data_IF_550280702597
#
_entry.id   IF_550280702597
#
_cell.length_a   1.000
_cell.length_b   1.000
_cell.length_c   1.000
_cell.angle_alpha   90.00
_cell.angle_beta   90.00
_cell.angle_gamma   90.00
#
_symmetry.space_group_name_H-M   'P 1'
#
loop_
_entity.id
_entity.type
_entity.pdbx_description
1 polymer ?
#
# COMPACT_ATOMS: atom_id res chain seq x y z
N UNK A 1 6.17 -20.57 20.57
CA UNK A 1 5.48 -20.00 19.99
C UNK A 1 5.36 -20.87 18.46
N UNK A 2 6.51 -20.20 17.59
CA UNK A 2 7.18 -21.16 16.28
C UNK A 2 6.92 -22.54 16.24
N UNK A 3 7.14 -22.99 17.41
CA UNK A 3 7.22 -24.68 16.91
C UNK A 3 5.96 -25.36 17.43
N UNK A 4 4.85 -24.54 18.08
CA UNK A 4 3.50 -24.77 18.04
C UNK A 4 2.89 -24.67 16.71
N UNK A 5 3.33 -23.68 15.93
CA UNK A 5 2.74 -23.16 14.86
C UNK A 5 3.18 -24.33 13.49
N UNK A 6 4.24 -25.24 13.98
CA UNK A 6 5.13 -26.05 13.27
C UNK A 6 4.32 -27.15 13.52
N UNK A 7 4.11 -27.60 14.54
CA UNK A 7 2.89 -28.37 14.72
C UNK A 7 1.65 -28.69 14.44
N UNK A 8 0.84 -28.05 14.78
CA UNK A 8 -0.22 -27.70 14.00
C UNK A 8 -0.09 -27.64 12.70
N UNK A 9 0.74 -26.93 11.64
CA UNK A 9 0.56 -26.98 10.28
C UNK A 9 1.29 -28.39 10.16
N UNK A 10 1.88 -29.21 10.71
CA UNK A 10 2.15 -30.52 10.26
C UNK A 10 0.79 -31.66 10.51
N UNK A 11 0.14 -31.24 11.40
CA UNK A 11 -1.51 -31.94 11.49
C UNK A 11 -2.25 -31.37 10.76
N UNK A 12 -2.83 -30.22 10.32
CA UNK A 12 -3.24 -29.94 8.88
C UNK A 12 -2.69 -30.66 7.94
N UNK A 13 -1.51 -30.79 7.31
CA UNK A 13 -0.80 -31.33 6.42
C UNK A 13 -1.43 -32.59 6.10
N UNK A 14 -0.79 -33.55 7.16
CA UNK A 14 -1.56 -34.90 7.16
C UNK A 14 -3.25 -34.97 7.05
N UNK A 15 -3.60 -34.17 7.87
CA UNK A 15 -5.31 -34.22 7.68
C UNK A 15 -5.69 -33.77 5.92
N UNK A 16 -4.98 -33.07 5.44
CA UNK A 16 -5.04 -32.87 4.32
C UNK A 16 -5.20 -33.81 3.12
N UNK A 17 -4.01 -34.19 3.40
CA UNK A 17 -3.67 -35.80 2.95
C UNK A 17 -4.62 -36.91 3.04
N UNK A 18 -5.35 -37.63 4.44
CA UNK A 18 -5.95 -38.10 4.66
C UNK A 18 -7.36 -38.23 3.50
N UNK A 19 -7.89 -36.44 3.52
CA UNK A 19 -8.90 -35.95 2.86
C UNK A 19 -8.97 -36.53 1.55
N UNK A 20 -7.96 -36.21 1.06
CA UNK A 20 -7.48 -36.11 -0.53
C UNK A 20 -7.45 -37.37 -0.71
N UNK A 21 -6.84 -38.51 0.19
CA UNK A 21 -7.13 -39.80 -0.36
C UNK A 21 -8.34 -40.40 -0.42
N UNK A 22 -9.44 -40.37 0.76
CA UNK A 22 -10.34 -40.35 0.43
C UNK A 22 -10.88 -39.91 -0.54
N UNK A 23 -11.48 -38.54 -0.75
CA UNK A 23 -12.27 -38.18 -1.97
C UNK A 23 -11.71 -38.33 -3.48
N UNK A 24 -10.76 -38.37 -3.58
CA UNK A 24 -10.02 -39.67 -4.58
C UNK A 24 -10.68 -41.05 -5.26
N UNK A 25 -10.62 -41.68 -4.02
CA UNK A 25 -11.47 -42.90 -3.96
C UNK A 25 -13.22 -42.26 -4.22
N UNK A 26 -13.74 -41.74 -3.49
CA UNK A 26 -15.13 -41.59 -3.77
C UNK A 26 -15.34 -40.80 -5.11
N UNK A 27 -14.49 -39.94 -6.20
CA UNK A 27 -14.73 -39.82 -6.95
C UNK A 27 -14.22 -41.14 -8.21
N UNK A 28 -13.78 -42.06 -7.67
CA UNK A 28 -13.51 -43.43 -8.37
C UNK A 28 -14.52 -44.20 -8.37
N UNK A 29 -15.12 -44.55 -7.32
CA UNK A 29 -16.45 -44.87 -6.84
C UNK A 29 -17.55 -44.41 -7.86
N UNK A 30 -17.47 -43.76 -8.12
CA UNK A 30 -18.83 -42.26 -8.56
C UNK A 30 -18.24 -42.17 -10.01
N UNK A 31 -17.53 -42.08 -10.46
CA UNK A 31 -16.68 -42.18 -11.89
C UNK A 31 -16.81 -40.59 -12.38
N UNK A 32 -16.78 -39.84 -11.41
CA UNK A 32 -16.95 -38.55 -11.24
C UNK A 32 -15.94 -37.70 -10.88
N UNK A 33 -15.85 -36.42 -11.07
CA UNK A 33 -14.44 -36.06 -10.44
C UNK A 33 -14.99 -34.38 -10.10
N UNK A 34 -14.79 -34.16 -9.02
CA UNK A 34 -15.38 -32.84 -8.17
C UNK A 34 -14.18 -31.93 -7.77
N UNK A 35 -14.30 -30.86 -8.20
CA UNK A 35 -13.18 -29.70 -7.39
C UNK A 35 -13.67 -29.93 -6.08
N UNK A 36 -11.99 -29.96 -5.74
CA UNK A 36 -11.76 -29.47 -3.82
C UNK A 36 -12.43 -28.12 -3.44
N UNK A 37 -12.98 -27.80 -2.47
CA UNK A 37 -13.56 -26.83 -2.02
C UNK A 37 -11.76 -25.78 -1.43
N UNK A 38 -11.08 -26.06 -1.13
CA UNK A 38 -9.62 -25.43 -1.00
C UNK A 38 -8.93 -24.78 -2.34
N UNK A 39 -9.08 -26.12 -3.44
CA UNK A 39 -8.82 -25.55 -5.43
C UNK A 39 -9.91 -24.27 -5.35
N UNK A 40 -11.11 -24.54 -5.26
CA UNK A 40 -12.00 -23.39 -5.61
C UNK A 40 -11.81 -22.30 -4.63
N UNK A 41 -11.22 -22.20 -3.35
CA UNK A 41 -10.96 -21.02 -2.18
C UNK A 41 -9.56 -20.20 -3.07
N UNK A 42 -8.84 -21.17 -3.19
CA UNK A 42 -7.48 -20.38 -4.23
C UNK A 42 -8.12 -19.65 -5.65
N UNK A 43 -8.50 -20.41 -6.14
CA UNK A 43 -8.90 -20.16 -7.81
C UNK A 43 -9.60 -18.67 -7.41
N UNK A 44 -10.91 -18.65 -6.17
CA UNK A 44 -11.69 -17.30 -6.11
C UNK A 44 -10.81 -16.38 -5.32
N UNK A 45 -9.71 -16.90 -4.88
CA UNK A 45 -9.03 -15.87 -3.74
C UNK A 45 -8.03 -14.94 -5.32
N UNK A 46 -7.67 -16.11 -6.23
CA UNK A 46 -7.35 -15.26 -7.20
C UNK A 46 -7.66 -14.72 -8.21
N UNK A 47 -8.63 -14.72 -8.35
CA UNK A 47 -9.67 -13.75 -9.35
C UNK A 47 -10.19 -12.17 -8.44
N UNK A 48 -10.52 -12.76 -7.28
CA UNK A 48 -10.63 -11.32 -6.26
C UNK A 48 -9.61 -10.50 -6.29
N UNK A 49 -8.09 -11.08 -6.77
CA UNK A 49 -7.09 -10.72 -6.25
C UNK A 49 -7.04 -9.71 -7.78
N UNK A 50 -6.70 -10.18 -9.13
CA UNK A 50 -7.49 -9.43 -10.51
C UNK A 50 -8.21 -8.80 -10.22
N UNK A 51 -9.48 -8.79 -9.83
CA UNK A 51 -10.55 -7.76 -9.95
C UNK A 51 -9.97 -6.09 -8.76
N UNK A 52 -9.29 -6.78 -7.87
CA UNK A 52 -9.15 -5.17 -6.89
C UNK A 52 -7.99 -5.18 -7.57
N UNK A 53 -7.01 -5.49 -8.12
CA UNK A 53 -5.74 -5.06 -8.78
C UNK A 53 -6.47 -3.84 -10.30
N UNK A 54 -6.96 -4.70 -11.04
CA UNK A 54 -7.91 -3.93 -12.25
C UNK A 54 -8.48 -2.71 -11.18
N UNK A 55 -9.38 -2.86 -10.33
CA UNK A 55 -10.01 -1.47 -9.96
C UNK A 55 -9.12 -0.51 -9.04
N UNK A 56 -7.99 -0.80 -8.72
CA UNK A 56 -6.71 -0.01 -8.08
C UNK A 56 -5.84 0.99 -9.33
N UNK A 57 -5.91 -0.44 -10.43
CA UNK A 57 -5.41 0.40 -11.80
C UNK A 57 -5.95 0.96 -12.17
N UNK A 58 -7.68 1.71 -11.83
CA UNK A 58 -7.81 2.34 -13.42
C UNK A 58 -8.20 3.41 -11.81
N UNK A 59 -8.27 3.28 -10.94
CA UNK A 59 -8.30 5.18 -9.98
C UNK A 59 -7.29 5.13 -9.26
N UNK A 60 -6.11 4.65 -9.70
CA UNK A 60 -4.62 4.69 -9.34
C UNK A 60 -4.48 6.55 -9.56
N UNK A 61 -4.54 7.08 -11.24
CA UNK A 61 -3.77 8.56 -11.48
C UNK A 61 -5.01 9.44 -11.12
N UNK A 62 -6.44 8.98 -10.92
CA UNK A 62 -7.41 9.76 -10.28
C UNK A 62 -7.14 10.30 -8.65
N UNK A 63 -6.87 9.47 -8.30
CA UNK A 63 -6.21 9.18 -6.38
C UNK A 63 -4.95 10.01 -6.72
N UNK A 64 -3.92 9.66 -7.31
CA UNK A 64 -2.96 10.19 -7.43
C UNK A 64 -3.12 11.95 -7.64
N UNK A 65 -4.04 12.15 -8.42
CA UNK A 65 -4.14 13.67 -8.77
C UNK A 65 -4.64 14.68 -7.74
N UNK A 66 -5.84 14.01 -7.06
CA UNK A 66 -6.61 14.46 -6.30
C UNK A 66 -5.91 14.27 -4.76
N UNK A 67 -4.95 13.68 -4.54
CA UNK A 67 -3.45 13.87 -3.48
C UNK A 67 -2.92 15.14 -3.63
N UNK A 68 -2.08 15.26 -4.90
CA UNK A 68 -1.95 16.35 -5.36
C UNK A 68 -2.26 17.58 -5.39
N UNK A 69 -3.45 17.48 -5.94
CA UNK A 69 -4.42 18.60 -5.73
C UNK A 69 -4.52 19.45 -4.49
N UNK A 70 -5.05 18.20 -3.12
CA UNK A 70 -5.41 18.42 -2.21
C UNK A 70 -3.93 19.00 -1.07
N UNK A 71 -2.62 18.87 -1.17
CA UNK A 71 -1.61 18.94 -1.02
C UNK A 71 -1.10 20.59 -1.55
N UNK A 72 -1.33 20.99 -2.87
CA UNK A 72 -1.13 22.07 -2.95
C UNK A 72 -2.33 23.04 -3.10
N UNK A 73 -3.60 23.01 -2.72
CA UNK A 73 -4.53 24.03 -2.11
C UNK A 73 -4.10 24.21 -1.07
N UNK A 74 -4.15 23.11 0.14
CA UNK A 74 -3.50 23.15 1.11
C UNK A 74 -2.72 24.04 1.57
N UNK A 75 -1.38 24.35 0.76
CA UNK A 75 -0.28 25.05 0.72
C UNK A 75 -0.49 26.47 0.08
N UNK A 76 -1.55 26.78 -0.84
CA UNK A 76 -2.04 27.75 -1.22
C UNK A 76 -2.32 28.69 -0.40
N UNK A 77 -3.19 28.23 0.75
CA UNK A 77 -4.13 28.92 1.63
C UNK A 77 -3.16 28.78 2.45
N UNK A 78 -2.72 28.46 2.94
CA UNK A 78 -1.43 28.56 4.17
C UNK A 78 -0.29 29.66 3.62
N UNK A 79 -0.49 29.80 2.60
CA UNK A 79 0.78 31.05 2.08
C UNK A 79 0.07 32.12 2.19
N UNK A 80 -1.52 32.06 1.95
CA UNK A 80 -2.44 33.65 1.56
C UNK A 80 -2.54 33.75 3.36
N UNK A 81 -2.27 32.68 4.38
CA UNK A 81 -3.17 33.20 5.44
C UNK A 81 -1.83 33.44 6.72
N UNK A 82 -0.48 33.59 5.91
CA UNK A 82 0.81 33.98 6.68
C UNK A 82 1.49 34.92 6.04
N UNK A 83 0.40 35.72 4.99
CA UNK A 83 1.50 37.25 4.59
C UNK A 83 3.15 37.15 4.05
N UNK A 84 3.58 36.46 4.18
CA UNK A 84 5.17 35.96 3.95
C UNK A 84 5.71 35.73 3.37
N UNK A 85 6.57 36.74 2.53
CA UNK A 85 7.78 36.96 1.26
C UNK A 85 8.81 35.94 1.63
N UNK A 86 8.52 34.73 -0.10
CA UNK A 86 9.15 33.61 -0.16
C UNK A 86 10.64 34.34 0.02
N UNK A 87 11.36 33.44 0.57
CA UNK A 87 12.68 33.54 0.23
C UNK A 87 13.11 32.66 -1.12
N UNK A 88 14.08 33.47 -2.02
CA UNK A 88 13.84 33.25 -3.37
C UNK A 88 15.45 31.80 -3.28
N UNK A 89 15.20 31.18 -4.35
CA UNK A 89 15.56 29.76 -4.31
C UNK A 89 17.39 30.33 -4.02
N UNK A 90 18.16 29.04 -3.13
CA UNK A 90 19.44 28.80 -2.62
C UNK A 90 19.82 30.15 -1.49
N UNK A 91 18.90 31.14 -0.92
CA UNK A 91 19.35 31.70 0.69
C UNK A 91 19.22 30.77 1.49
N UNK A 92 20.15 30.56 1.81
CA UNK A 92 20.55 30.09 3.45
C UNK A 92 20.42 30.96 4.24
N UNK A 93 19.38 31.21 5.31
CA UNK A 93 19.48 32.42 5.75
C UNK A 93 20.68 32.38 7.15
N UNK A 94 21.09 31.11 7.00
CA UNK A 94 21.71 30.59 8.17
C UNK A 94 23.31 30.99 7.60
N UNK A 95 24.11 31.81 8.44
CA UNK A 95 25.79 32.02 8.07
C UNK A 95 26.42 30.59 7.91
N UNK A 96 27.72 30.78 7.01
CA UNK A 96 28.65 29.57 7.51
C UNK A 96 28.99 29.09 8.57
N UNK A 97 27.98 28.28 9.11
CA UNK A 97 28.82 27.68 10.53
C UNK A 97 28.32 27.45 11.34
N UNK A 98 26.49 27.76 11.29
CA UNK A 98 25.42 28.43 11.94
C UNK A 98 24.54 27.00 11.82
N UNK A 99 24.27 26.45 13.27
CA UNK A 99 22.67 25.27 12.67
C UNK A 99 21.55 26.34 12.26
N UNK A 100 20.91 25.24 11.17
CA UNK A 100 19.68 26.44 11.10
C UNK A 100 18.58 26.69 11.99
N UNK A 101 18.05 27.96 11.86
CA UNK A 101 17.02 28.19 12.51
C UNK A 101 16.08 26.87 12.86
N UNK A 102 15.73 27.09 14.11
CA UNK A 102 14.67 25.86 14.43
C UNK A 102 13.50 26.08 13.78
N UNK A 103 13.15 24.65 12.81
CA UNK A 103 12.11 25.47 12.06
C UNK A 103 10.74 24.92 13.19
N UNK A 104 9.96 26.25 12.99
CA UNK A 104 8.52 26.75 13.73
C UNK A 104 7.25 26.40 13.29
N UNK A 105 7.36 26.10 11.91
CA UNK A 105 6.66 25.55 10.92
C UNK A 105 6.78 24.52 9.45
N UNK A 106 6.22 22.94 10.28
CA UNK A 106 7.02 22.39 9.16
C UNK A 106 6.36 22.90 7.54
N UNK A 107 5.61 23.47 7.25
CA UNK A 107 5.22 24.64 6.29
C UNK A 107 5.43 25.72 6.13
N UNK A 108 6.36 25.75 6.84
CA UNK A 108 7.27 27.30 6.48
C UNK A 108 7.98 27.10 4.72
N UNK A 109 6.82 27.21 3.77
CA UNK A 109 7.35 28.01 2.40
C UNK A 109 8.34 27.62 1.74
N UNK A 110 8.69 26.43 1.58
CA UNK A 110 9.36 25.75 0.70
C UNK A 110 8.82 24.71 0.04
N UNK A 111 8.61 25.17 -1.39
CA UNK A 111 8.37 24.38 -2.74
C UNK A 111 9.05 23.16 -2.69
N UNK A 112 10.10 22.65 -2.26
CA UNK A 112 10.76 22.06 -2.60
C UNK A 112 10.22 20.71 -1.18
N UNK A 113 10.14 20.82 0.07
CA UNK A 113 9.45 20.63 0.50
C UNK A 113 8.06 19.68 0.12
N UNK A 114 7.56 20.91 -0.23
CA UNK A 114 5.70 20.14 -0.63
C UNK A 114 5.55 19.00 -1.84
N UNK A 115 6.69 19.53 -2.62
CA UNK A 115 7.21 18.39 -3.63
C UNK A 115 7.45 17.52 -3.11
N UNK A 116 8.78 17.07 -2.08
CA UNK A 116 8.98 15.96 -1.33
C UNK A 116 7.77 15.42 -0.42
N UNK A 117 6.96 15.86 0.22
CA UNK A 117 6.02 15.33 0.65
C UNK A 117 4.96 14.95 -0.14
N UNK A 118 4.80 15.33 -1.43
CA UNK A 118 3.83 15.07 -2.52
C UNK A 118 4.28 13.67 -2.99
N UNK A 119 5.51 13.64 -3.70
CA UNK A 119 6.33 12.14 -3.81
C UNK A 119 6.97 10.91 -2.65
N UNK A 120 6.56 11.95 -1.61
CA UNK A 120 6.19 10.40 -0.22
C UNK A 120 5.17 9.92 -0.52
N UNK A 121 4.12 10.69 -0.63
CA UNK A 121 2.66 10.46 -0.43
C UNK A 121 2.04 9.53 -1.45
N UNK A 122 2.83 9.88 -2.66
CA UNK A 122 2.09 9.04 -3.55
C UNK A 122 3.43 7.82 -3.62
N UNK A 123 4.82 7.47 -3.64
CA UNK A 123 5.11 6.45 -3.15
C UNK A 123 4.51 5.53 -2.17
N UNK A 124 3.91 6.00 -0.80
CA UNK A 124 3.32 5.38 0.27
C UNK A 124 2.38 4.80 -0.36
N UNK A 125 2.03 5.46 -1.29
CA UNK A 125 0.82 4.99 -1.87
C UNK A 125 0.39 4.10 -2.83
N UNK A 126 1.74 3.96 -3.84
CA UNK A 126 1.76 3.03 -4.83
C UNK A 126 2.55 1.36 -3.96
N UNK A 127 3.05 1.83 -3.05
CA UNK A 127 3.83 0.21 -2.12
C UNK A 127 2.45 -0.22 -1.36
N UNK A 128 1.06 0.55 -0.81
CA UNK A 128 0.03 0.18 -0.56
C UNK A 128 -0.58 -0.93 -1.37
N UNK A 129 -0.72 -0.32 -2.92
CA UNK A 129 -1.42 -0.26 -3.67
C UNK A 129 -0.93 -1.81 -4.22
N UNK A 130 0.45 -2.15 -3.86
CA UNK A 130 1.25 -3.79 -4.03
C UNK A 130 1.10 -4.21 -3.35
N UNK A 131 1.19 -3.89 -2.33
CA UNK A 131 0.87 -5.04 -1.06
C UNK A 131 -0.33 -6.10 -1.21
N UNK A 132 -1.08 -5.79 -2.38
CA UNK A 132 -2.96 -6.26 -2.31
C UNK A 132 -2.94 -7.42 -3.51
#
# INVERSE_FOLDING_TARGET
LRDIFKEMEMELVASLRRNFINHKVEEQAHGFSWEMWQKAKLRNLQEYRKETTSVIYRFKKRISAAIEQVLRNHFSVGERKADIKLPQDGVSTALPGEEPPQEKQFFSMNKKKLDALIKSTKNDFEDVQQAV
#
